data_IF_411105946178
#
_entry.id   IF_411105946178
#
_cell.length_a   1.000
_cell.length_b   1.000
_cell.length_c   1.000
_cell.angle_alpha   90.00
_cell.angle_beta   90.00
_cell.angle_gamma   90.00
#
_symmetry.space_group_name_H-M   'P 1'
#
loop_
_entity.id
_entity.type
_entity.pdbx_description
1 polymer ?
#
# COMPACT_ATOMS: atom_id res chain seq x y z
N UNK A 1 -19.74 3.87 -5.00
CA UNK A 1 -18.27 4.42 -5.47
C UNK A 1 -17.82 3.20 -5.87
N UNK A 2 -17.68 2.83 -7.59
CA UNK A 2 -17.22 2.19 -8.39
C UNK A 2 -16.13 2.47 -8.70
N UNK A 3 -15.29 1.45 -7.38
CA UNK A 3 -13.71 1.12 -7.87
C UNK A 3 -13.70 0.55 -8.76
N UNK A 4 -13.26 1.73 -10.25
CA UNK A 4 -13.08 1.48 -11.76
C UNK A 4 -11.72 1.23 -11.79
N UNK A 5 -11.07 -0.07 -11.96
CA UNK A 5 -9.29 -0.20 -11.94
C UNK A 5 -8.98 0.63 -13.20
N UNK A 6 -7.83 1.83 -12.64
CA UNK A 6 -7.53 2.83 -13.57
C UNK A 6 -6.10 2.20 -13.71
N UNK A 7 -5.42 2.12 -14.82
CA UNK A 7 -4.65 1.56 -15.51
C UNK A 7 -2.91 2.22 -14.25
N UNK A 8 -3.43 3.72 -14.98
CA UNK A 8 -2.67 4.91 -14.21
C UNK A 8 -2.46 4.52 -12.58
N UNK A 9 -3.33 4.07 -11.92
CA UNK A 9 -2.93 3.84 -10.66
C UNK A 9 -1.82 3.35 -10.05
N UNK A 10 -1.66 2.10 -11.20
CA UNK A 10 -0.82 1.30 -10.61
C UNK A 10 0.92 1.97 -11.22
N UNK A 11 0.94 3.14 -12.25
CA UNK A 11 2.04 3.59 -12.81
C UNK A 11 2.50 4.91 -11.60
N UNK A 12 1.66 5.06 -10.42
CA UNK A 12 1.38 6.05 -9.83
C UNK A 12 1.80 5.61 -8.62
N UNK A 13 1.81 4.18 -8.03
CA UNK A 13 1.45 3.17 -6.88
C UNK A 13 3.53 3.28 -7.11
N UNK A 14 3.71 2.47 -8.43
CA UNK A 14 4.88 2.31 -8.77
C UNK A 14 6.19 2.88 -9.02
N UNK A 15 5.70 4.50 -8.83
CA UNK A 15 7.00 5.35 -9.02
C UNK A 15 7.95 5.04 -8.50
N UNK A 16 8.84 5.58 -8.15
CA UNK A 16 10.10 5.69 -6.92
C UNK A 16 9.80 6.91 -5.46
N UNK A 17 9.19 7.88 -6.24
CA UNK A 17 8.98 8.54 -5.58
C UNK A 17 7.28 8.33 -4.09
N UNK A 18 6.58 6.88 -4.93
CA UNK A 18 5.61 6.63 -4.32
C UNK A 18 6.27 5.85 -3.40
N UNK A 19 6.77 4.98 -3.87
CA UNK A 19 8.07 3.94 -2.65
C UNK A 19 8.76 4.55 -2.00
N UNK A 20 9.33 5.14 -2.25
CA UNK A 20 10.00 6.00 -1.25
C UNK A 20 9.15 7.23 -0.09
N UNK A 21 8.01 8.41 -1.10
CA UNK A 21 7.17 8.33 0.53
C UNK A 21 6.12 6.98 0.95
N UNK A 22 6.02 6.20 1.00
CA UNK A 22 5.33 4.99 1.51
C UNK A 22 6.90 4.56 2.84
N UNK A 23 7.61 4.55 2.33
CA UNK A 23 8.88 3.94 3.40
C UNK A 23 9.37 5.04 4.36
N UNK A 24 9.08 6.21 4.00
CA UNK A 24 9.19 7.46 5.03
C UNK A 24 7.92 7.99 5.95
N UNK A 25 6.97 7.22 5.84
CA UNK A 25 5.51 7.41 6.10
C UNK A 25 5.96 6.17 7.23
N UNK A 26 5.93 4.95 7.15
CA UNK A 26 6.57 3.33 7.82
C UNK A 26 7.07 4.09 8.79
N UNK A 27 8.46 4.90 8.61
CA UNK A 27 9.21 4.76 9.65
C UNK A 27 8.78 5.98 10.64
N UNK A 28 7.84 6.94 10.06
CA UNK A 28 7.43 8.37 10.73
C UNK A 28 6.43 7.55 12.37
N UNK A 29 6.94 7.91 13.06
CA UNK A 29 6.31 8.07 14.56
C UNK A 29 4.82 8.50 14.52
N UNK A 30 4.53 10.04 13.71
CA UNK A 30 3.45 10.65 13.35
C UNK A 30 2.44 9.45 13.05
N UNK A 31 2.83 8.78 12.15
CA UNK A 31 1.67 8.08 11.48
C UNK A 31 1.09 6.47 12.33
N UNK A 32 -0.27 6.53 12.43
CA UNK A 32 -0.58 5.68 13.68
C UNK A 32 -0.34 3.89 13.25
N UNK A 33 -0.10 3.30 14.30
CA UNK A 33 0.18 1.52 14.00
C UNK A 33 -0.34 0.94 13.46
N UNK A 34 -2.15 1.59 13.81
CA UNK A 34 -3.19 0.66 12.92
C UNK A 34 -2.87 0.89 11.87
N UNK A 35 -2.43 2.18 10.94
CA UNK A 35 -2.13 2.61 9.83
C UNK A 35 -1.11 1.82 9.18
N UNK A 36 -0.16 1.52 9.47
CA UNK A 36 1.09 0.56 8.92
C UNK A 36 0.52 -0.38 8.93
N UNK A 37 -0.19 -1.25 9.53
CA UNK A 37 -0.49 -2.63 9.33
C UNK A 37 -1.04 -2.78 7.84
N UNK A 38 -1.80 -1.96 7.36
CA UNK A 38 -2.54 -1.77 6.02
C UNK A 38 -1.31 -2.51 5.22
N UNK A 39 -0.26 -1.85 4.56
CA UNK A 39 0.79 -2.34 3.80
C UNK A 39 1.63 -3.62 4.49
N UNK A 40 1.88 -3.21 5.90
CA UNK A 40 2.58 -4.83 5.91
C UNK A 40 1.11 -6.42 5.68
N UNK A 41 -0.35 -5.88 6.00
CA UNK A 41 -0.78 -7.18 5.21
C UNK A 41 -0.89 -7.45 3.91
N UNK A 42 -0.55 -6.07 3.34
CA UNK A 42 -0.48 -6.01 1.55
C UNK A 42 0.39 -6.95 1.11
N UNK A 43 1.85 -7.01 2.02
CA UNK A 43 3.02 -7.35 1.54
C UNK A 43 2.98 -9.26 2.06
N UNK A 44 2.32 -8.96 3.59
CA UNK A 44 1.99 -10.74 3.73
C UNK A 44 0.89 -11.21 2.61
N UNK A 45 0.25 -10.73 2.47
CA UNK A 45 -1.01 -11.54 1.64
C UNK A 45 0.04 -11.89 0.11
N UNK A 46 1.12 -11.15 -0.71
CA UNK A 46 1.66 -11.41 -1.78
C UNK A 46 2.71 -12.20 -1.23
N UNK A 47 3.55 -12.61 0.09
CA UNK A 47 4.41 -13.27 0.44
C UNK A 47 4.24 -14.60 1.18
N UNK A 48 2.99 -14.92 1.37
CA UNK A 48 2.15 -15.87 2.01
C UNK A 48 1.94 -16.91 1.13
N UNK A 49 2.80 -18.16 1.28
CA UNK A 49 1.91 -19.03 0.20
C UNK A 49 0.90 -19.36 0.14
N UNK A 50 0.47 -19.68 -0.80
CA UNK A 50 -1.25 -19.74 -0.64
C UNK A 50 -1.32 -21.19 -0.46
N UNK A 51 0.01 -22.60 -0.76
CA UNK A 51 -0.70 -23.48 -0.04
C UNK A 51 -0.73 -23.46 2.15
N UNK A 52 -0.37 -22.01 2.65
CA UNK A 52 -1.09 -22.41 4.06
C UNK A 52 -2.20 -21.68 4.25
N UNK A 53 -2.76 -21.22 3.07
CA UNK A 53 -4.45 -20.44 3.44
C UNK A 53 -5.00 -22.12 3.76
N UNK A 54 -6.20 -22.37 4.34
CA UNK A 54 -7.24 -23.11 4.75
C UNK A 54 -7.64 -23.22 3.40
N UNK A 55 -8.34 -24.65 3.03
CA UNK A 55 -9.32 -24.47 1.91
C UNK A 55 -10.55 -24.03 1.73
N UNK A 56 -10.78 -23.30 2.51
CA UNK A 56 -12.20 -22.45 2.49
C UNK A 56 -12.20 -21.12 2.45
N UNK A 57 -10.71 -20.71 2.35
CA UNK A 57 -10.23 -18.93 1.86
C UNK A 57 -9.62 -18.92 0.80
N UNK A 58 -9.11 -20.33 0.15
CA UNK A 58 -8.65 -20.50 -1.37
C UNK A 58 -9.39 -19.51 -2.45
N UNK A 59 -10.81 -20.05 -2.23
CA UNK A 59 -11.68 -19.55 -3.14
C UNK A 59 -12.34 -18.28 -3.72
N UNK A 60 -12.16 -18.05 -2.60
CA UNK A 60 -11.91 -16.10 -2.64
C UNK A 60 -11.11 -15.39 -2.81
N UNK A 61 -10.26 -15.56 -2.66
CA UNK A 61 -8.53 -15.01 -2.13
C UNK A 61 -7.74 -14.76 -4.20
N UNK A 62 -7.80 -16.48 -4.71
CA UNK A 62 -7.70 -16.80 -6.11
C UNK A 62 -8.37 -15.84 -7.17
N UNK A 63 -9.42 -15.22 -6.91
CA UNK A 63 -9.69 -14.69 -8.07
C UNK A 63 -9.06 -12.90 -8.15
N UNK A 64 -8.63 -12.71 -6.69
CA UNK A 64 -7.73 -11.32 -7.10
C UNK A 64 -6.47 -11.45 -7.23
N UNK A 65 -5.96 -10.82 -8.36
CA UNK A 65 -4.33 -10.54 -8.84
C UNK A 65 -4.09 -10.17 -7.51
N UNK A 66 -2.73 -10.94 -7.18
CA UNK A 66 -2.15 -10.27 -5.30
C UNK A 66 -0.83 -8.97 -6.04
N UNK A 67 -0.83 -8.55 -6.72
CA UNK A 67 -0.18 -7.72 -7.19
C UNK A 67 -1.23 -6.86 -7.24
N UNK A 68 -2.32 -7.01 -7.21
CA UNK A 68 -3.59 -5.74 -7.25
C UNK A 68 -3.59 -5.37 -5.61
N UNK A 69 -3.85 -6.71 -4.89
CA UNK A 69 -3.48 -6.42 -3.60
C UNK A 69 -2.50 -5.00 -2.94
N UNK A 70 -1.62 -5.90 -3.14
CA UNK A 70 -0.30 -5.04 -2.51
C UNK A 70 -0.44 -3.35 -3.42
N UNK A 71 -1.06 -3.06 -4.67
CA UNK A 71 -0.98 -1.66 -5.46
C UNK A 71 -2.05 -0.58 -4.20
N UNK A 72 -3.01 -1.82 -3.99
CA UNK A 72 -4.70 -0.97 -3.51
C UNK A 72 -4.63 -0.91 -1.91
N UNK A 73 -3.14 -2.02 -1.22
CA UNK A 73 -2.99 -1.23 0.35
C UNK A 73 -2.29 -0.45 0.31
N UNK A 74 -1.11 -0.19 -0.55
CA UNK A 74 -0.72 0.90 -0.81
C UNK A 74 -0.98 2.35 -0.90
N UNK A 75 -2.28 2.12 -1.79
CA UNK A 75 -2.76 3.62 -1.87
C UNK A 75 -3.91 3.67 -1.27
N UNK A 76 -4.50 2.75 -0.16
CA UNK A 76 -4.71 2.94 0.99
C UNK A 76 -4.22 3.22 2.25
N UNK A 77 -2.95 3.02 2.41
CA UNK A 77 -2.39 3.22 3.24
C UNK A 77 -1.87 4.81 2.94
N UNK A 78 -1.57 5.22 2.23
CA UNK A 78 -1.66 6.63 2.01
C UNK A 78 -2.70 7.44 2.22
N UNK A 79 -4.04 7.55 1.53
CA UNK A 79 -5.25 7.41 1.73
C UNK A 79 -5.61 7.62 3.87
N UNK A 80 -4.80 7.41 4.21
CA UNK A 80 -5.48 6.34 5.88
C UNK A 80 -4.38 7.59 6.59
N UNK A 81 -3.26 7.70 5.58
CA UNK A 81 -2.08 8.34 6.44
C UNK A 81 -2.17 10.19 6.53
N UNK A 82 -1.95 10.53 7.87
CA UNK A 82 -2.12 12.20 8.56
C UNK A 82 -2.13 13.01 7.34
N UNK A 83 -2.81 13.90 6.95
CA UNK A 83 -2.01 14.82 5.26
C UNK A 83 -1.16 15.04 5.51
N UNK A 84 -1.26 15.97 6.64
CA UNK A 84 -0.20 16.89 7.19
C UNK A 84 1.71 16.10 7.26
N UNK A 85 1.44 15.13 7.13
CA UNK A 85 2.92 14.16 7.12
C UNK A 85 3.00 14.15 6.15
N UNK A 86 2.24 13.20 5.41
CA UNK A 86 2.16 13.27 3.83
C UNK A 86 2.71 14.03 2.63
N UNK A 87 1.87 15.21 3.29
CA UNK A 87 2.77 16.25 2.66
C UNK A 87 4.33 16.57 2.67
N UNK A 88 4.72 16.80 4.07
CA UNK A 88 5.57 16.89 4.37
C UNK A 88 7.26 16.26 3.81
N UNK A 89 6.71 15.13 3.76
CA UNK A 89 7.68 14.09 3.11
C UNK A 89 7.59 14.32 1.62
N UNK A 90 6.72 14.63 1.31
CA UNK A 90 6.47 14.23 -0.31
C UNK A 90 7.23 15.99 -0.41
N UNK A 91 6.93 17.29 0.15
CA UNK A 91 7.58 18.11 -0.09
C UNK A 91 9.40 17.91 0.14
N UNK A 92 9.88 17.19 0.89
CA UNK A 92 11.53 16.88 0.96
C UNK A 92 11.53 16.15 0.08
N UNK A 93 11.00 14.85 -0.36
CA UNK A 93 11.36 13.66 -1.52
C UNK A 93 11.53 14.93 -2.87
N UNK A 94 10.58 16.24 -3.61
CA UNK A 94 10.76 16.94 -4.40
C UNK A 94 11.61 17.94 -3.88
N UNK A 95 11.80 18.37 -3.33
CA UNK A 95 13.40 19.18 -2.87
C UNK A 95 15.00 18.49 -2.49
N UNK A 96 14.64 17.01 -3.14
CA UNK A 96 15.95 16.29 -2.87
C UNK A 96 16.40 16.01 -1.44
N UNK A 97 15.30 16.05 -0.63
CA UNK A 97 16.19 15.84 1.23
C UNK A 97 15.45 14.51 1.11
#
# INVERSE_FOLDING_TARGET
>A
MSLKFNPLLLLRVLSPVYLKLTYRLIKDRRVPFLIKLIPAFAILYVIVPTDLLPDFFRPLISQIDDFFVLVLGLNLFLRMAPLQVVQEHLYQIYNGR
#
